data_IF_247706390101
#
_entry.id   IF_247706390101
#
_cell.length_a   1.000
_cell.length_b   1.000
_cell.length_c   1.000
_cell.angle_alpha   90.00
_cell.angle_beta   90.00
_cell.angle_gamma   90.00
#
_symmetry.space_group_name_H-M   'P 1'
#
loop_
_entity.id
_entity.type
_entity.pdbx_description
1 polymer ?
#
# COMPACT_ATOMS: atom_id res chain seq x y z
N UNK A 1 18.92 17.60 14.88
CA UNK A 1 19.21 16.19 14.94
C UNK A 1 19.25 16.02 13.10
N UNK A 2 20.17 16.25 12.67
CA UNK A 2 20.12 16.09 11.33
C UNK A 2 21.50 15.15 10.92
N UNK A 3 20.98 13.34 10.51
CA UNK A 3 21.68 12.65 10.00
C UNK A 3 21.16 11.76 8.74
N UNK A 4 21.38 12.60 7.75
CA UNK A 4 21.34 12.07 6.85
C UNK A 4 22.16 12.90 5.72
N UNK A 5 23.53 12.56 6.04
CA UNK A 5 24.94 12.67 4.74
C UNK A 5 24.32 11.92 3.51
N UNK A 6 24.36 12.90 2.79
CA UNK A 6 24.25 12.67 1.18
C UNK A 6 25.68 12.55 0.67
N UNK A 7 26.02 11.15 0.53
CA UNK A 7 27.36 10.58 0.54
C UNK A 7 26.53 9.25 -0.79
N UNK A 8 26.11 9.41 -2.00
CA UNK A 8 26.00 8.64 -2.46
C UNK A 8 27.34 7.83 -3.27
N UNK A 9 28.33 7.23 -2.39
CA UNK A 9 29.18 6.50 -2.52
C UNK A 9 28.70 5.25 -3.25
N UNK A 10 28.88 4.54 -4.73
CA UNK A 10 28.33 3.48 -4.96
C UNK A 10 29.14 2.17 -4.44
N UNK A 11 28.45 1.57 -3.56
CA UNK A 11 28.94 0.62 -3.07
C UNK A 11 29.47 -0.29 -3.65
N UNK A 12 30.62 -1.18 -3.94
CA UNK A 12 30.99 -2.47 -4.20
C UNK A 12 30.09 -3.05 -3.64
N UNK A 13 29.26 -3.95 -5.01
CA UNK A 13 28.76 -5.30 -4.26
C UNK A 13 29.21 -6.26 -3.96
N UNK A 14 30.34 -6.41 -2.79
CA UNK A 14 30.96 -7.52 -2.67
C UNK A 14 30.06 -8.88 -2.19
N UNK A 15 28.48 -9.10 -2.42
CA UNK A 15 28.13 -10.43 -1.71
C UNK A 15 26.31 -9.86 -2.34
N UNK A 16 25.93 -11.09 -2.91
CA UNK A 16 24.23 -11.07 -3.42
C UNK A 16 23.14 -10.46 -2.87
N UNK A 17 23.28 -10.73 -1.44
CA UNK A 17 22.69 -10.20 -0.06
C UNK A 17 23.02 -8.92 0.19
N UNK A 18 23.87 -8.13 -0.32
CA UNK A 18 24.41 -6.93 -0.30
C UNK A 18 22.94 -6.31 -0.33
N UNK A 19 22.86 -5.28 0.63
CA UNK A 19 21.03 -4.31 0.76
C UNK A 19 21.20 -3.23 -0.37
N UNK A 20 20.28 -3.28 -1.63
CA UNK A 20 20.10 -2.69 -2.42
C UNK A 20 19.85 -1.06 -2.24
N UNK A 21 20.96 -0.88 -2.98
CA UNK A 21 21.43 0.66 -2.96
C UNK A 21 19.93 1.74 -3.72
N UNK A 22 19.78 3.15 -3.60
CA UNK A 22 18.83 3.69 -4.28
C UNK A 22 18.92 4.22 -5.30
N UNK A 23 20.16 4.11 -6.34
CA UNK A 23 20.12 3.70 -7.23
C UNK A 23 19.42 2.52 -8.26
N UNK A 24 19.63 1.62 -7.81
CA UNK A 24 19.76 0.16 -8.02
C UNK A 24 18.28 -0.24 -7.90
N UNK A 25 17.75 0.70 -7.03
CA UNK A 25 15.86 1.18 -7.00
C UNK A 25 15.27 1.80 -8.23
N UNK A 26 16.09 2.92 -8.39
CA UNK A 26 15.49 3.61 -9.64
C UNK A 26 16.25 3.14 -11.13
N UNK A 27 16.99 2.55 -11.04
CA UNK A 27 17.79 1.72 -12.62
C UNK A 27 16.19 0.71 -12.55
N UNK A 28 15.69 -0.36 -11.28
CA UNK A 28 15.00 -0.91 -11.49
C UNK A 28 13.32 -0.63 -11.62
N UNK A 29 12.90 0.41 -11.66
CA UNK A 29 12.00 1.26 -11.48
C UNK A 29 11.92 1.99 -13.61
N UNK A 30 13.02 2.37 -13.64
CA UNK A 30 13.30 2.54 -15.12
C UNK A 30 13.16 1.64 -16.51
N UNK A 31 13.42 0.44 -16.06
CA UNK A 31 13.59 -0.48 -16.62
C UNK A 31 12.08 -1.39 -16.51
N UNK A 32 11.79 -1.17 -15.55
CA UNK A 32 10.29 -1.55 -15.90
C UNK A 32 9.13 -0.44 -16.19
N UNK A 33 9.49 0.78 -16.47
CA UNK A 33 8.89 1.46 -16.63
C UNK A 33 8.99 1.77 -18.21
N UNK A 34 10.43 1.38 -18.70
CA UNK A 34 10.42 1.11 -19.80
C UNK A 34 10.02 0.06 -21.30
N UNK A 35 9.62 -1.18 -20.06
CA UNK A 35 8.86 -1.99 -20.14
C UNK A 35 7.82 -2.23 -20.73
N UNK A 36 7.20 -1.19 -20.19
CA UNK A 36 5.62 -0.81 -20.46
C UNK A 36 4.53 -1.38 -19.09
N UNK A 37 5.53 -1.63 -18.12
CA UNK A 37 4.97 -2.59 -16.80
C UNK A 37 4.39 -1.39 -15.69
N UNK A 38 5.23 0.06 -16.20
CA UNK A 38 4.42 0.57 -15.15
C UNK A 38 3.48 1.94 -15.83
N UNK A 39 2.53 2.06 -15.34
CA UNK A 39 1.63 3.05 -16.09
C UNK A 39 0.85 3.88 -14.94
N UNK A 40 0.11 5.08 -14.60
CA UNK A 40 -0.16 6.50 -13.84
C UNK A 40 -0.69 5.24 -12.95
N UNK A 41 -1.20 4.24 -13.60
CA UNK A 41 -2.26 3.56 -12.02
C UNK A 41 -1.40 2.39 -11.49
N UNK A 42 -0.25 2.02 -11.92
CA UNK A 42 0.34 1.06 -11.43
C UNK A 42 1.15 1.70 -9.77
N UNK A 43 0.96 0.79 -8.93
CA UNK A 43 1.62 0.46 -7.70
C UNK A 43 2.63 0.07 -7.47
N UNK A 44 3.59 -0.10 -6.92
CA UNK A 44 4.88 -0.88 -6.76
C UNK A 44 4.58 -1.42 -4.97
N UNK A 45 3.95 -2.83 -4.75
CA UNK A 45 3.70 -3.37 -3.20
C UNK A 45 4.78 -4.03 -2.87
N UNK A 46 5.34 -4.11 -3.26
CA UNK A 46 6.89 -4.84 -2.86
C UNK A 46 8.26 -4.42 -3.86
N UNK A 47 9.48 -4.51 -3.25
CA UNK A 47 10.81 -3.99 -4.23
C UNK A 47 11.39 -4.89 -3.14
N UNK A 48 12.42 -5.43 -3.80
CA UNK A 48 13.85 -6.67 -3.10
C UNK A 48 14.37 -7.52 -3.64
N UNK A 49 15.23 -7.98 -3.08
CA UNK A 49 16.48 -8.68 -4.20
C UNK A 49 16.24 -10.05 -4.12
N UNK A 50 16.08 -10.04 -5.48
CA UNK A 50 15.61 -12.21 -5.59
C UNK A 50 16.96 -12.56 -5.18
N UNK A 51 16.50 -13.41 -4.08
CA UNK A 51 17.23 -14.23 -3.62
C UNK A 51 17.53 -15.26 -4.13
N UNK A 52 17.55 -16.14 -5.43
CA UNK A 52 17.39 -17.08 -6.00
C UNK A 52 18.82 -17.68 -6.09
N UNK A 53 19.98 -16.71 -6.55
CA UNK A 53 21.59 -16.99 -6.75
C UNK A 53 22.31 -16.88 -5.62
N UNK A 54 21.43 -16.83 -4.44
CA UNK A 54 22.10 -17.37 -3.28
C UNK A 54 22.55 -18.80 -2.84
N UNK A 55 22.09 -19.88 -3.34
CA UNK A 55 22.18 -21.03 -2.97
C UNK A 55 23.34 -21.54 -3.61
N UNK A 56 23.83 -20.97 -4.43
CA UNK A 56 25.03 -21.48 -6.18
C UNK A 56 26.62 -20.76 -6.13
N UNK A 57 26.10 -19.45 -4.63
CA UNK A 57 27.23 -18.73 -4.83
C UNK A 57 28.10 -18.69 -4.28
N UNK A 58 29.96 -18.80 -5.06
CA UNK A 58 31.27 -18.69 -4.37
C UNK A 58 32.11 -17.31 -4.64
N UNK A 59 32.97 -17.04 -3.49
CA UNK A 59 33.40 -15.88 -3.84
C UNK A 59 34.19 -15.51 -5.00
N UNK A 60 33.95 -14.64 -5.98
CA UNK A 60 34.86 -14.47 -6.78
C UNK A 60 33.72 -15.20 -8.12
N UNK A 61 32.13 -15.52 -8.10
CA UNK A 61 31.79 -15.34 -9.00
C UNK A 61 30.91 -13.80 -9.43
N UNK A 62 30.83 -13.89 -10.60
CA UNK A 62 30.16 -12.86 -11.37
C UNK A 62 28.56 -12.40 -10.62
N UNK A 63 28.42 -11.35 -10.20
CA UNK A 63 27.28 -11.25 -9.43
C UNK A 63 25.74 -10.49 -10.64
N UNK A 64 25.21 -11.07 -10.96
CA UNK A 64 23.74 -10.57 -11.80
C UNK A 64 23.15 -9.77 -10.44
N UNK A 65 22.77 -8.26 -10.44
CA UNK A 65 21.41 -8.08 -9.55
C UNK A 65 20.27 -8.00 -10.11
N UNK A 66 19.75 -8.73 -9.16
CA UNK A 66 18.21 -8.99 -9.45
C UNK A 66 17.34 -8.50 -8.80
N UNK A 67 16.21 -8.07 -8.78
CA UNK A 67 15.15 -7.11 -8.36
C UNK A 67 14.06 -7.45 -8.23
N UNK A 68 13.58 -8.36 -7.51
CA UNK A 68 12.15 -8.83 -7.55
C UNK A 68 10.79 -6.98 -7.03
N UNK A 69 10.03 -7.38 -7.98
CA UNK A 69 9.17 -6.44 -7.81
C UNK A 69 7.78 -6.92 -8.33
N UNK A 70 6.85 -6.70 -7.04
CA UNK A 70 5.55 -6.99 -7.04
C UNK A 70 4.89 -5.59 -7.71
N UNK A 71 4.21 -5.48 -8.46
CA UNK A 71 3.41 -4.58 -9.32
C UNK A 71 2.08 -4.79 -9.24
N UNK A 72 1.34 -3.75 -9.20
CA UNK A 72 -0.40 -3.86 -9.02
C UNK A 72 -0.59 -2.64 -9.60
N UNK A 73 -1.68 -2.66 -10.74
CA UNK A 73 -2.49 -1.95 -11.24
C UNK A 73 -3.58 -1.30 -10.84
N UNK A 74 -3.86 -0.63 -10.27
CA UNK A 74 -5.41 -0.26 -9.60
C UNK A 74 -6.05 0.20 -10.30
N UNK A 75 -6.12 0.24 -11.74
CA UNK A 75 -7.34 0.62 -12.57
C UNK A 75 -7.98 -0.94 -12.46
N UNK A 76 -7.13 -2.00 -13.02
CA UNK A 76 -7.42 -3.01 -13.24
C UNK A 76 -7.73 -4.27 -12.10
N UNK A 77 -7.17 -3.98 -11.31
CA UNK A 77 -7.04 -4.67 -9.91
C UNK A 77 -5.68 -6.38 -10.04
N UNK A 78 -5.38 -6.29 -11.82
CA UNK A 78 -4.27 -7.22 -11.60
C UNK A 78 -2.53 -7.07 -11.30
N UNK A 79 -2.50 -8.10 -10.09
CA UNK A 79 -1.11 -7.87 -10.04
C UNK A 79 -0.51 -8.82 -10.90
N UNK A 80 1.44 -8.27 -10.88
CA UNK A 80 1.92 -8.79 -11.16
C UNK A 80 3.56 -9.13 -10.50
N UNK A 81 4.23 -10.32 -10.95
CA UNK A 81 5.22 -10.34 -10.06
C UNK A 81 7.03 -10.42 -11.16
N UNK A 82 7.88 -9.21 -10.92
CA UNK A 82 8.65 -9.39 -11.86
C UNK A 82 9.70 -9.80 -11.27
N UNK A 83 11.11 -9.78 -12.28
CA UNK A 83 11.98 -10.04 -11.69
C UNK A 83 13.29 -9.28 -12.80
N UNK A 84 14.10 -8.53 -12.77
CA UNK A 84 14.62 -7.39 -13.36
C UNK A 84 16.13 -7.55 -13.11
N UNK A 85 17.14 -7.73 -14.15
CA UNK A 85 18.45 -7.41 -13.91
C UNK A 85 18.70 -6.02 -14.14
N UNK A 86 19.24 -5.46 -12.65
CA UNK A 86 20.03 -4.28 -13.08
C UNK A 86 21.63 -4.05 -14.08
N UNK A 87 22.25 -5.53 -13.33
CA UNK A 87 23.33 -5.39 -14.27
C UNK A 87 23.11 -5.53 -15.66
N UNK A 88 22.31 -6.50 -16.28
CA UNK A 88 21.88 -6.45 -17.73
C UNK A 88 21.14 -5.34 -18.02
N UNK A 89 20.21 -4.40 -17.37
CA UNK A 89 19.25 -3.84 -17.72
C UNK A 89 18.21 -4.40 -18.48
N UNK A 90 17.72 -5.71 -18.16
CA UNK A 90 16.45 -5.80 -18.64
C UNK A 90 15.48 -6.78 -17.71
N UNK A 91 14.61 -6.93 -18.16
CA UNK A 91 13.11 -7.33 -17.18
C UNK A 91 13.39 -9.04 -17.40
N UNK A 92 14.27 -9.75 -16.75
CA UNK A 92 13.87 -11.38 -16.55
C UNK A 92 12.90 -12.35 -16.52
N UNK A 93 11.93 -12.08 -16.00
CA UNK A 93 10.64 -12.55 -15.99
C UNK A 93 9.50 -11.99 -15.46
N UNK A 94 8.32 -11.37 -16.20
CA UNK A 94 6.90 -11.02 -15.51
C UNK A 94 6.10 -12.28 -15.77
N UNK A 95 5.30 -12.65 -14.72
CA UNK A 95 4.50 -13.40 -14.21
C UNK A 95 3.20 -12.96 -13.33
N UNK A 96 1.89 -12.47 -14.54
CA UNK A 96 0.85 -12.25 -13.91
C UNK A 96 0.13 -13.07 -12.73
N UNK A 97 -0.21 -12.80 -11.37
CA UNK A 97 -0.99 -12.86 -10.75
C UNK A 97 -2.31 -13.81 -10.95
N UNK A 98 -2.84 -15.27 -10.23
CA UNK A 98 -3.99 -15.43 -10.42
C UNK A 98 -4.40 -15.29 -8.97
N UNK A 99 -4.83 -14.12 -8.47
CA UNK A 99 -5.51 -14.11 -6.80
C UNK A 99 -6.31 -15.40 -6.41
N UNK A 100 -6.72 -16.09 -7.04
CA UNK A 100 -7.57 -17.51 -6.32
C UNK A 100 -6.54 -18.79 -6.32
N UNK A 101 -5.01 -18.45 -7.54
CA UNK A 101 -4.16 -19.56 -6.79
C UNK A 101 -2.85 -18.93 -6.70
N UNK A 102 -2.23 -18.01 -6.67
CA UNK A 102 -1.25 -17.19 -5.97
C UNK A 102 -1.17 -16.45 -5.03
N UNK A 103 -2.98 -16.08 -4.31
CA UNK A 103 -3.01 -14.97 -3.33
C UNK A 103 -3.38 -13.66 -3.68
N UNK A 104 -3.23 -12.78 -2.87
CA UNK A 104 -3.30 -11.45 -3.16
C UNK A 104 -1.99 -10.65 -3.47
N UNK A 105 -1.75 -9.67 -3.64
CA UNK A 105 -0.36 -8.92 -3.46
C UNK A 105 -0.60 -8.30 -1.87
N UNK A 106 0.22 -8.00 -1.34
CA UNK A 106 0.73 -6.85 0.07
C UNK A 106 -0.37 -5.63 -0.31
N UNK A 107 -0.83 -5.53 0.69
CA UNK A 107 -1.36 -4.01 1.07
C UNK A 107 -0.99 -2.94 0.70
N UNK A 108 -1.70 -2.28 0.71
CA UNK A 108 -1.03 -0.50 0.30
C UNK A 108 -1.42 0.32 1.15
N UNK A 109 -0.27 0.81 1.87
CA UNK A 109 -0.91 2.06 3.14
C UNK A 109 -2.56 3.05 2.49
N UNK A 110 -2.12 3.53 1.07
CA UNK A 110 -3.71 4.13 0.63
C UNK A 110 -4.91 2.91 0.91
N UNK A 111 -4.68 2.31 0.57
CA UNK A 111 -6.12 1.43 0.63
C UNK A 111 -5.90 0.87 1.83
N UNK A 112 -5.28 0.34 3.22
CA UNK A 112 -5.72 0.67 4.58
C UNK A 112 -6.32 1.77 4.98
N UNK A 113 -6.22 3.45 4.20
CA UNK A 113 -6.70 4.25 4.59
C UNK A 113 -8.21 4.46 4.33
N UNK A 114 -8.26 3.84 2.49
CA UNK A 114 -9.90 3.71 2.15
C UNK A 114 -10.40 2.84 2.60
N UNK A 115 -9.87 1.50 3.50
CA UNK A 115 -10.86 0.64 3.76
C UNK A 115 -11.46 1.08 5.18
N UNK A 116 -10.40 1.77 6.07
CA UNK A 116 -10.88 2.66 7.11
C UNK A 116 -11.91 3.64 7.26
N UNK A 117 -11.74 4.20 6.10
CA UNK A 117 -12.65 5.35 5.72
C UNK A 117 -14.48 4.63 5.80
N UNK A 118 -14.39 4.05 4.79
CA UNK A 118 -15.36 2.52 4.70
C UNK A 118 -16.41 2.07 5.63
N UNK A 119 -14.91 1.56 6.77
CA UNK A 119 -15.27 1.03 8.01
C UNK A 119 -16.39 2.36 8.89
N UNK A 120 -15.51 3.65 8.64
CA UNK A 120 -16.03 4.57 9.62
C UNK A 120 -17.45 5.09 9.06
N UNK A 121 -17.84 4.86 7.79
CA UNK A 121 -19.47 5.35 7.76
C UNK A 121 -20.20 4.06 7.95
N UNK A 122 -20.18 3.03 8.01
CA UNK A 122 -20.66 1.86 8.14
C UNK A 122 -20.84 1.91 9.86
N UNK A 123 -19.84 2.31 10.78
CA UNK A 123 -20.26 2.51 11.94
C UNK A 123 -21.07 3.57 12.14
N UNK A 124 -21.55 4.71 11.30
CA UNK A 124 -22.45 5.43 11.55
C UNK A 124 -24.45 4.54 11.19
N UNK A 125 -24.21 3.76 10.26
CA UNK A 125 -25.24 2.75 9.62
C UNK A 125 -25.57 1.91 11.08
N UNK A 126 -24.47 1.42 11.38
CA UNK A 126 -25.10 0.35 12.62
C UNK A 126 -24.73 1.01 14.09
N UNK A 127 -24.81 1.98 14.03
CA UNK A 127 -25.20 2.82 15.64
C UNK A 127 -26.82 3.44 15.54
N UNK A 128 -27.11 4.00 14.18
CA UNK A 128 -28.52 4.42 14.04
C UNK A 128 -29.73 2.97 13.76
N UNK A 129 -29.22 1.44 14.14
CA UNK A 129 -30.44 0.42 14.07
C UNK A 129 -30.65 0.55 15.21
N UNK A 130 -32.11 0.65 15.45
CA UNK A 130 -32.68 0.49 16.86
C UNK A 130 -32.66 -1.17 17.25
N UNK A 131 -31.81 -1.10 18.45
CA UNK A 131 -31.60 -2.28 18.84
C UNK A 131 -31.89 -2.37 20.73
N UNK A 132 -32.69 -3.46 20.86
CA UNK A 132 -33.78 -3.29 22.37
C UNK A 132 -32.12 -2.89 23.38
N UNK A 133 -33.48 -2.76 24.38
CA UNK A 133 -32.71 -1.60 25.83
C UNK A 133 -31.17 -2.47 26.55
N UNK A 134 -30.70 -3.33 26.04
CA UNK A 134 -29.62 -4.16 26.33
C UNK A 134 -28.29 -4.20 26.00
N UNK A 135 -27.82 -3.13 25.51
CA UNK A 135 -26.33 -2.72 25.03
C UNK A 135 -25.84 -1.43 25.33
N UNK A 136 -26.59 -0.89 26.26
CA UNK A 136 -26.62 1.01 27.01
C UNK A 136 -25.09 0.99 27.85
N UNK A 137 -24.43 -0.24 28.02
CA UNK A 137 -22.93 0.21 28.83
C UNK A 137 -21.80 -0.84 28.65
N UNK A 138 -21.16 -0.22 27.12
CA UNK A 138 -19.75 -0.33 27.71
C UNK A 138 -18.98 -0.44 26.07
N UNK A 139 -19.55 0.06 25.06
CA UNK A 139 -18.51 0.06 24.11
C UNK A 139 -18.25 0.93 23.06
N UNK A 140 -18.95 2.20 23.17
CA UNK A 140 -18.65 3.38 22.23
C UNK A 140 -17.67 4.33 21.94
N UNK A 141 -16.74 4.64 23.35
CA UNK A 141 -15.88 5.66 23.32
C UNK A 141 -14.80 5.09 22.94
N UNK A 142 -14.34 4.07 23.09
CA UNK A 142 -13.21 3.41 22.47
C UNK A 142 -12.48 3.50 20.92
N UNK A 143 -13.56 3.18 19.97
CA UNK A 143 -13.54 2.99 18.58
C UNK A 143 -13.50 4.28 18.24
N UNK A 144 -14.68 5.59 18.51
CA UNK A 144 -14.07 7.10 18.11
C UNK A 144 -13.18 7.32 18.43
N UNK A 145 -12.54 6.90 19.55
CA UNK A 145 -11.39 7.59 20.23
C UNK A 145 -9.94 7.33 19.48
N UNK A 146 -10.03 5.84 18.80
CA UNK A 146 -9.09 5.11 18.20
C UNK A 146 -8.55 5.87 16.23
N UNK A 147 -10.34 6.03 16.10
CA UNK A 147 -10.41 6.44 14.85
C UNK A 147 -10.02 8.16 14.31
N UNK A 148 -10.10 9.33 15.57
CA UNK A 148 -10.21 10.67 16.03
C UNK A 148 -8.64 10.81 16.33
N UNK A 149 -7.71 9.97 16.33
CA UNK A 149 -6.22 9.89 17.02
C UNK A 149 -5.30 9.91 15.37
N UNK A 150 -5.99 9.09 14.58
CA UNK A 150 -5.76 8.77 13.01
C UNK A 150 -5.36 9.67 11.90
N UNK A 151 -6.81 10.84 12.27
CA UNK A 151 -7.00 11.84 11.63
C UNK A 151 -5.76 13.04 11.64
N UNK A 152 -4.99 13.67 10.60
CA UNK A 152 -3.97 14.78 11.02
C UNK A 152 -4.21 15.85 11.87
N UNK A 153 -3.36 16.13 12.54
CA UNK A 153 -3.34 16.98 13.61
C UNK A 153 -3.14 18.90 12.77
N UNK A 154 -4.78 19.44 12.23
CA UNK A 154 -4.95 20.58 11.68
C UNK A 154 -6.12 20.77 11.80
N UNK A 155 -7.32 20.02 11.59
CA UNK A 155 -8.74 20.26 11.28
C UNK A 155 -9.01 19.99 12.51
N UNK A 156 -9.50 20.41 13.77
CA UNK A 156 -10.34 20.07 14.98
C UNK A 156 -10.57 21.85 15.53
N UNK A 157 -11.56 22.38 15.37
CA UNK A 157 -12.45 23.63 16.18
C UNK A 157 -12.82 22.79 17.34
N UNK A 158 -12.15 22.77 18.52
CA UNK A 158 -13.12 22.12 19.56
C UNK A 158 -14.22 22.39 19.62
N UNK A 159 -15.02 21.18 19.48
CA UNK A 159 -16.30 20.94 19.83
C UNK A 159 -16.20 19.77 21.24
N UNK A 160 -16.55 20.22 22.39
CA UNK A 160 -16.50 19.49 23.39
C UNK A 160 -17.50 19.82 23.42
N UNK A 161 -18.97 20.41 22.91
CA UNK A 161 -20.43 19.96 23.24
C UNK A 161 -21.61 19.66 22.33
N UNK A 162 -21.18 19.17 21.52
CA UNK A 162 -22.07 18.16 19.86
C UNK A 162 -22.22 17.36 20.18
N UNK A 163 -23.63 17.03 20.92
CA UNK A 163 -24.41 15.20 21.20
C UNK A 163 -24.82 15.74 19.78
N UNK A 164 -24.88 14.76 18.89
CA UNK A 164 -25.09 13.81 18.04
C UNK A 164 -25.11 15.17 16.71
N UNK A 165 -24.83 16.06 16.39
CA UNK A 165 -24.78 17.07 15.36
C UNK A 165 -24.16 16.89 14.43
N UNK A 166 -23.35 15.42 14.44
CA UNK A 166 -22.09 15.77 13.28
C UNK A 166 -22.87 14.71 12.09
N UNK A 167 -23.91 13.80 12.60
CA UNK A 167 -24.73 13.09 11.81
C UNK A 167 -26.16 13.79 10.88
N UNK A 168 -26.41 15.00 11.23
CA UNK A 168 -27.67 15.67 11.20
C UNK A 168 -27.53 16.01 9.32
N UNK A 169 -26.22 15.98 8.76
CA UNK A 169 -26.49 16.46 7.33
C UNK A 169 -25.85 15.07 6.50
N UNK A 170 -26.48 13.84 7.19
CA UNK A 170 -26.36 12.57 6.10
C UNK A 170 -27.47 12.00 6.18
N UNK A 171 -28.36 11.96 6.39
CA UNK A 171 -29.99 11.81 6.25
C UNK A 171 -30.65 13.34 5.33
N UNK A 172 -30.65 13.09 4.33
CA UNK A 172 -31.96 12.34 3.48
C UNK A 172 -31.68 12.03 1.96
N UNK A 173 -29.93 12.42 1.54
CA UNK A 173 -29.97 12.70 0.20
C UNK A 173 -28.82 12.31 -0.88
N UNK A 174 -27.64 11.68 0.42
CA UNK A 174 -26.24 11.69 -0.06
C UNK A 174 -25.87 9.88 -0.39
N UNK A 175 -27.19 9.01 -0.11
CA UNK A 175 -27.21 7.33 -0.45
C UNK A 175 -27.25 7.03 -1.58
N UNK A 176 -27.83 8.24 -2.31
CA UNK A 176 -28.82 7.69 -4.24
C UNK A 176 -28.02 8.17 -5.07
N UNK A 177 -26.84 8.17 -4.82
CA UNK A 177 -25.92 9.32 -6.04
C UNK A 177 -24.73 8.36 -6.19
N UNK A 178 -24.28 7.46 -5.25
CA UNK A 178 -23.11 6.41 -5.80
C UNK A 178 -23.52 5.05 -5.95
N UNK A 179 -24.58 4.44 -6.25
CA UNK A 179 -25.18 3.47 -6.33
C UNK A 179 -25.19 3.12 -8.35
N UNK A 180 -24.91 4.29 -8.87
CA UNK A 180 -25.41 4.62 -10.27
C UNK A 180 -24.24 4.75 -11.72
N UNK A 181 -23.14 4.78 -11.23
CA UNK A 181 -21.72 4.26 -11.89
C UNK A 181 -21.02 3.17 -11.97
N UNK A 182 -21.91 2.30 -11.57
CA UNK A 182 -20.91 0.77 -11.89
C UNK A 182 -21.70 -0.64 -12.56
N UNK A 183 -22.03 0.52 -13.85
CA UNK A 183 -22.20 -0.53 -14.81
C UNK A 183 -21.91 -0.18 -15.96
#
# INVERSE_FOLDING_TARGET
MTLLDSDTTQRTVTHPLSTLTASEITTAREILDRAGLVTASTQFVYVGLDESVVHAFEPGDNIDRRVRALLLDRATGIGTDNIVSVTAEEVIKTTTLDTAKDGHVPILEPRFQASCRYFQSLCCVVIDRPRGEQWHRHRNAMVCRLCSMQAEPGRFEDQRGSTSAGCDGLSDGAVARNLGQLE
#
